data_IF_180619060255
#
_entry.id   IF_180619060255
#
_cell.length_a   1.000
_cell.length_b   1.000
_cell.length_c   1.000
_cell.angle_alpha   90.00
_cell.angle_beta   90.00
_cell.angle_gamma   90.00
#
_symmetry.space_group_name_H-M   'P 1'
#
loop_
_entity.id
_entity.type
_entity.pdbx_description
1 polymer ?
#
# COMPACT_ATOMS: atom_id res chain seq x y z
N UNK A 1 -8.09 21.72 -7.74
CA UNK A 1 -7.75 20.93 -8.49
C UNK A 1 -8.07 19.31 -7.67
N UNK A 2 -9.19 18.82 -7.88
CA UNK A 2 -9.10 17.70 -7.49
C UNK A 2 -8.51 16.21 -8.35
N UNK A 3 -7.63 15.66 -7.47
CA UNK A 3 -7.44 14.70 -8.35
C UNK A 3 -8.07 14.00 -8.51
N UNK A 4 -8.85 13.43 -9.66
CA UNK A 4 -9.42 12.69 -10.22
C UNK A 4 -9.41 10.71 -9.56
N UNK A 5 -10.14 10.05 -9.01
CA UNK A 5 -10.36 8.95 -8.79
C UNK A 5 -9.33 7.84 -9.91
N UNK A 6 -8.22 7.47 -9.48
CA UNK A 6 -7.77 7.28 -10.63
C UNK A 6 -8.04 5.34 -10.76
N UNK A 7 -9.73 4.86 -10.17
CA UNK A 7 -10.75 4.16 -10.88
C UNK A 7 -11.64 4.89 -10.55
N UNK A 8 -12.10 5.27 -11.51
CA UNK A 8 -13.80 5.14 -11.58
C UNK A 8 -14.28 3.86 -11.32
N UNK A 9 -15.49 4.06 -10.74
CA UNK A 9 -16.32 2.69 -10.35
C UNK A 9 -16.95 2.19 -11.35
N UNK A 10 -15.88 1.40 -12.99
CA UNK A 10 -15.98 1.31 -13.91
C UNK A 10 -17.09 -0.67 -13.50
N UNK A 11 -17.78 0.06 -14.20
CA UNK A 11 -18.85 -1.74 -14.01
C UNK A 11 -17.84 -2.66 -15.19
N UNK A 12 -17.47 -3.60 -14.88
CA UNK A 12 -17.12 -4.40 -15.70
C UNK A 12 -15.46 -4.97 -15.77
N UNK A 13 -14.27 -3.87 -14.60
CA UNK A 13 -13.10 -4.32 -14.22
C UNK A 13 -12.79 -5.43 -13.28
N UNK A 14 -12.12 -6.19 -13.50
CA UNK A 14 -11.85 -7.28 -12.40
C UNK A 14 -10.99 -6.85 -11.22
N UNK A 15 -11.29 -7.56 -10.17
CA UNK A 15 -11.24 -7.07 -8.92
C UNK A 15 -10.24 -8.45 -8.42
N UNK A 16 -10.96 -9.36 -9.29
CA UNK A 16 -10.15 -10.90 -8.16
C UNK A 16 -8.56 -10.80 -8.72
N UNK A 17 -7.99 -12.38 -8.33
CA UNK A 17 -6.18 -12.48 -8.42
C UNK A 17 -5.94 -12.03 -10.10
N UNK A 18 -5.13 -12.44 -10.09
CA UNK A 18 -4.04 -12.14 -11.57
C UNK A 18 -4.46 -13.44 -11.90
N UNK A 19 -4.77 -13.95 -13.29
CA UNK A 19 -4.81 -14.82 -13.64
C UNK A 19 -3.25 -15.20 -14.78
N UNK A 20 -3.02 -16.24 -15.46
CA UNK A 20 -1.88 -16.16 -15.92
C UNK A 20 -1.90 -15.51 -17.69
N UNK A 21 -2.61 -16.07 -17.97
CA UNK A 21 -2.95 -15.13 -19.49
C UNK A 21 -2.86 -13.48 -19.29
N UNK A 22 -3.64 -12.76 -18.11
CA UNK A 22 -3.54 -11.23 -17.73
C UNK A 22 -1.85 -11.16 -17.75
N UNK A 23 -1.31 -12.06 -17.32
CA UNK A 23 0.19 -11.78 -16.82
C UNK A 23 1.14 -11.66 -17.91
N UNK A 24 0.81 -12.77 -19.15
CA UNK A 24 1.52 -13.03 -20.10
C UNK A 24 0.92 -11.29 -21.10
N UNK A 25 -0.24 -11.25 -20.54
CA UNK A 25 -0.43 -9.83 -21.72
C UNK A 25 -0.03 -8.66 -21.39
N UNK A 26 -0.12 -8.67 -20.13
CA UNK A 26 0.82 -7.55 -18.67
C UNK A 26 2.04 -7.24 -19.60
N UNK A 27 3.08 -8.72 -19.81
CA UNK A 27 4.33 -9.16 -19.52
C UNK A 27 4.94 -8.71 -20.85
N UNK A 28 4.05 -9.28 -22.22
CA UNK A 28 3.79 -8.68 -23.38
C UNK A 28 4.58 -7.63 -23.59
N UNK A 29 3.27 -6.81 -23.10
CA UNK A 29 3.05 -5.60 -23.85
C UNK A 29 3.91 -4.80 -23.02
N UNK A 30 4.21 -4.28 -21.56
CA UNK A 30 5.66 -4.09 -20.67
C UNK A 30 6.84 -4.38 -21.88
N UNK A 31 6.79 -5.48 -22.09
CA UNK A 31 8.17 -5.59 -22.94
C UNK A 31 8.75 -4.91 -23.89
N UNK A 32 7.35 -4.58 -24.94
CA UNK A 32 7.43 -3.70 -26.38
C UNK A 32 7.56 -2.26 -25.93
N UNK A 33 6.54 -1.40 -24.98
CA UNK A 33 6.34 -1.02 -24.71
C UNK A 33 7.22 -0.12 -23.47
N UNK A 34 7.78 -0.42 -22.60
CA UNK A 34 7.97 -0.38 -21.58
C UNK A 34 7.34 -0.06 -20.73
N UNK A 35 8.17 0.01 -19.56
CA UNK A 35 7.21 -0.27 -17.90
C UNK A 35 6.62 1.28 -17.59
N UNK A 36 5.54 1.34 -17.45
CA UNK A 36 5.01 2.88 -17.37
C UNK A 36 3.62 3.11 -17.62
N UNK A 37 3.29 4.64 -18.07
CA UNK A 37 1.49 4.78 -18.74
C UNK A 37 0.45 4.33 -18.12
N UNK A 38 0.61 3.69 -16.84
CA UNK A 38 -0.28 2.62 -16.50
C UNK A 38 -1.83 3.26 -15.93
N UNK A 39 -2.13 4.33 -16.71
CA UNK A 39 -3.39 4.88 -16.77
C UNK A 39 -3.71 4.17 -17.70
N UNK A 40 -2.99 4.63 -18.81
CA UNK A 40 -3.81 4.50 -20.04
C UNK A 40 -3.17 2.80 -20.38
N UNK A 41 -1.95 2.20 -20.08
CA UNK A 41 -1.24 0.85 -20.24
C UNK A 41 -3.18 -0.27 -20.31
N UNK A 42 -3.73 -0.49 -19.13
CA UNK A 42 -4.53 -1.52 -19.24
C UNK A 42 -5.65 -1.36 -20.64
N UNK A 43 -6.34 -0.25 -21.34
CA UNK A 43 -6.56 -0.29 -22.51
C UNK A 43 -6.29 -0.30 -23.74
N UNK A 44 -4.78 -0.29 -23.73
CA UNK A 44 -4.08 -0.34 -24.91
C UNK A 44 -3.58 -1.85 -24.93
N UNK A 45 -3.36 -2.38 -23.58
CA UNK A 45 -3.21 -3.79 -23.44
C UNK A 45 -4.60 -5.09 -23.51
N UNK A 46 -5.90 -4.19 -23.52
CA UNK A 46 -6.58 -5.17 -23.83
C UNK A 46 -7.33 -5.92 -22.43
N UNK A 47 -6.30 -5.05 -21.32
CA UNK A 47 -6.80 -6.03 -20.17
C UNK A 47 -8.23 -5.15 -19.70
N UNK A 48 -9.17 -6.16 -19.39
CA UNK A 48 -10.15 -5.26 -17.78
C UNK A 48 -9.71 -5.18 -16.64
N UNK A 49 -8.44 -4.45 -16.55
CA UNK A 49 -8.10 -3.68 -15.55
C UNK A 49 -7.68 -2.70 -15.60
N UNK A 50 -7.37 -2.05 -14.02
CA UNK A 50 -7.07 -0.91 -13.79
C UNK A 50 -6.23 -0.38 -13.63
N UNK A 51 -5.32 0.81 -13.98
CA UNK A 51 -3.85 0.76 -14.33
C UNK A 51 -2.77 0.68 -13.21
N UNK A 52 -3.68 1.03 -11.68
CA UNK A 52 -3.21 0.80 -10.25
C UNK A 52 -2.55 -0.65 -9.89
N UNK A 53 -3.93 -1.50 -10.61
CA UNK A 53 -3.53 -3.10 -10.07
C UNK A 53 -2.31 -3.64 -11.74
N UNK A 54 -2.65 -3.02 -12.39
CA UNK A 54 -1.31 -3.54 -13.67
C UNK A 54 0.12 -3.14 -12.66
N UNK A 55 0.19 -1.88 -12.46
CA UNK A 55 1.77 -1.67 -11.62
C UNK A 55 1.53 -2.48 -10.73
N UNK A 56 0.68 -2.41 -9.95
CA UNK A 56 0.94 -3.12 -8.32
C UNK A 56 1.38 -4.53 -8.93
N UNK A 57 0.54 -5.61 -9.44
CA UNK A 57 1.05 -6.46 -10.37
C UNK A 57 2.11 -6.69 -10.50
N UNK A 58 2.96 -5.68 -12.16
CA UNK A 58 4.48 -5.86 -11.80
C UNK A 58 5.34 -5.36 -11.19
N UNK A 59 5.43 -4.45 -10.31
CA UNK A 59 6.25 -4.29 -9.16
C UNK A 59 6.27 -5.13 -8.06
N UNK A 60 5.62 -6.22 -7.65
CA UNK A 60 5.53 -6.93 -6.64
C UNK A 60 5.56 -8.32 -7.40
N UNK A 61 4.86 -8.72 -8.80
CA UNK A 61 5.50 -10.25 -9.28
C UNK A 61 5.88 -10.35 -10.08
N UNK A 62 5.65 -9.35 -11.64
CA UNK A 62 5.93 -9.68 -12.67
C UNK A 62 7.46 -9.41 -13.16
N UNK A 63 8.10 -8.28 -12.55
CA UNK A 63 8.91 -7.45 -12.90
C UNK A 63 10.23 -8.23 -12.64
N UNK A 64 11.05 -8.37 -13.59
CA UNK A 64 12.30 -9.41 -13.91
C UNK A 64 13.71 -8.94 -12.32
N UNK A 65 13.95 -9.51 -11.78
CA UNK A 65 14.51 -9.86 -10.53
C UNK A 65 13.84 -9.89 -9.27
N UNK A 66 12.75 -9.96 -8.93
CA UNK A 66 12.23 -10.10 -8.07
C UNK A 66 12.20 -11.85 -7.57
N UNK A 67 12.97 -12.15 -6.39
CA UNK A 67 13.06 -13.54 -5.53
C UNK A 67 12.19 -13.59 -5.43
N UNK A 68 12.15 -15.37 -5.91
CA UNK A 68 10.63 -16.23 -5.14
C UNK A 68 11.05 -17.06 -4.20
N UNK A 69 10.29 -17.23 -3.10
CA UNK A 69 10.49 -18.25 -2.05
C UNK A 69 10.41 -17.46 -0.24
N UNK A 70 10.44 -18.17 0.09
CA UNK A 70 11.20 -17.63 1.51
C UNK A 70 11.90 -16.52 2.18
N UNK A 71 11.52 -15.95 3.12
CA UNK A 71 12.74 -15.05 3.48
C UNK A 71 13.60 -15.75 4.14
N UNK A 72 14.82 -15.69 4.01
CA UNK A 72 16.43 -16.52 4.96
C UNK A 72 16.11 -16.21 5.99
N UNK A 73 16.96 -16.36 6.80
CA UNK A 73 17.58 -16.03 8.06
C UNK A 73 18.63 -15.08 8.08
N UNK A 74 18.75 -14.26 7.52
CA UNK A 74 20.02 -13.21 6.94
C UNK A 74 18.93 -12.14 6.71
N UNK A 75 18.13 -12.16 5.69
CA UNK A 75 16.91 -11.77 5.35
C UNK A 75 16.33 -11.30 6.52
N UNK A 76 16.12 -11.89 7.57
CA UNK A 76 15.02 -11.79 8.61
C UNK A 76 15.77 -10.53 9.25
N UNK A 77 16.87 -11.25 10.13
CA UNK A 77 17.31 -10.40 10.79
C UNK A 77 17.83 -9.00 10.30
N UNK A 78 18.07 -8.83 9.11
CA UNK A 78 18.12 -7.62 8.32
C UNK A 78 17.36 -7.10 8.56
N UNK A 79 15.41 -7.46 8.23
CA UNK A 79 14.94 -6.83 8.26
C UNK A 79 14.19 -6.00 9.85
N UNK A 80 14.59 -7.04 10.83
CA UNK A 80 14.67 -6.61 12.19
C UNK A 80 15.15 -5.59 12.37
N UNK A 81 16.41 -5.17 12.20
CA UNK A 81 17.45 -4.33 12.39
C UNK A 81 17.05 -3.25 12.07
N UNK A 82 16.41 -3.10 10.62
CA UNK A 82 16.24 -2.00 9.56
C UNK A 82 15.01 -1.79 9.99
N UNK A 83 14.19 -2.21 10.48
CA UNK A 83 12.97 -1.97 11.26
C UNK A 83 13.28 -1.05 12.36
N UNK A 84 13.78 -1.78 13.55
CA UNK A 84 14.15 -0.98 14.64
C UNK A 84 14.69 0.50 14.53
N UNK A 85 15.36 0.68 13.05
CA UNK A 85 15.89 1.95 12.89
C UNK A 85 15.09 2.83 11.95
N UNK A 86 14.20 2.52 11.48
CA UNK A 86 13.56 3.13 10.25
C UNK A 86 11.88 3.23 10.49
N UNK A 87 11.32 2.14 11.04
CA UNK A 87 10.06 1.87 11.27
C UNK A 87 9.58 1.20 9.92
N UNK A 88 8.36 1.94 9.96
CA UNK A 88 7.50 1.39 8.83
C UNK A 88 7.44 1.62 7.55
N UNK A 89 8.81 2.31 7.02
CA UNK A 89 9.49 2.76 5.94
C UNK A 89 9.72 1.39 5.22
N UNK A 90 8.73 0.92 4.75
CA UNK A 90 8.69 -0.61 3.64
C UNK A 90 9.75 -0.73 2.94
N UNK A 91 9.81 0.50 1.71
CA UNK A 91 10.06 0.96 0.79
C UNK A 91 11.56 1.16 0.74
N UNK A 92 11.85 1.96 2.07
CA UNK A 92 13.40 2.24 2.28
C UNK A 92 14.32 1.15 2.80
N UNK A 93 13.66 0.26 3.33
CA UNK A 93 14.38 -1.03 4.23
C UNK A 93 14.14 -2.18 2.51
N UNK A 94 13.07 -2.58 1.79
CA UNK A 94 13.41 -3.34 0.31
C UNK A 94 14.64 -2.69 -0.50
N UNK A 95 14.75 -1.85 -0.21
CA UNK A 95 16.29 -0.63 -0.77
C UNK A 95 17.52 -1.27 -0.79
N UNK A 96 17.58 -2.21 0.60
CA UNK A 96 18.41 -2.73 1.03
C UNK A 96 18.77 -4.07 1.36
N UNK A 97 17.50 -4.84 0.08
CA UNK A 97 17.46 -6.18 0.36
C UNK A 97 16.72 -6.49 -1.09
N UNK A 98 18.19 -6.70 -1.91
CA UNK A 98 18.37 -6.97 -3.18
C UNK A 98 17.24 -8.18 -3.80
N UNK A 99 16.63 -7.73 -4.26
CA UNK A 99 15.07 -9.06 -5.07
C UNK A 99 14.08 -9.09 -4.19
N UNK A 100 14.13 -8.25 -2.84
CA UNK A 100 12.65 -8.31 -2.25
C UNK A 100 11.94 -6.89 -2.56
N UNK A 101 10.40 -6.92 -2.13
CA UNK A 101 9.92 -5.94 -2.44
C UNK A 101 9.35 -5.72 -0.90
N UNK A 102 9.10 -4.23 -0.96
CA UNK A 102 8.48 -3.57 0.03
C UNK A 102 7.29 -4.22 0.89
N UNK A 103 6.31 -4.90 -0.30
CA UNK A 103 5.32 -5.66 -0.01
C UNK A 103 5.58 -6.96 0.93
N UNK A 104 6.94 -7.63 0.06
CA UNK A 104 6.70 -8.79 0.51
C UNK A 104 7.55 -8.84 2.19
N UNK A 105 8.18 -7.76 2.26
CA UNK A 105 9.05 -7.26 3.72
C UNK A 105 7.83 -7.06 4.49
N UNK A 106 7.08 -5.94 4.47
CA UNK A 106 5.42 -6.03 5.11
C UNK A 106 4.91 -7.28 5.54
N UNK A 107 4.78 -7.96 4.27
CA UNK A 107 3.88 -9.06 4.86
C UNK A 107 4.11 -9.81 5.84
N UNK A 108 6.09 -10.09 5.33
CA UNK A 108 6.91 -11.24 6.58
C UNK A 108 6.64 -10.53 8.06
N UNK A 109 6.88 -9.27 8.24
CA UNK A 109 6.67 -8.74 9.42
C UNK A 109 5.31 -9.21 10.21
N UNK A 110 4.48 -8.54 9.55
CA UNK A 110 3.18 -8.69 9.96
C UNK A 110 2.62 -10.03 10.18
N UNK A 111 3.15 -11.27 9.66
CA UNK A 111 2.53 -12.26 9.72
C UNK A 111 3.85 -13.22 10.22
N UNK A 112 4.88 -13.40 10.21
CA UNK A 112 5.66 -14.09 11.19
C UNK A 112 6.44 -13.23 12.24
N UNK A 113 6.76 -11.96 12.19
CA UNK A 113 7.67 -11.16 12.99
C UNK A 113 6.88 -11.06 14.59
N UNK A 114 5.43 -10.24 13.98
CA UNK A 114 4.74 -10.15 15.46
C UNK A 114 4.53 -11.29 15.90
N UNK A 115 4.04 -12.27 15.79
CA UNK A 115 3.90 -13.35 16.41
C UNK A 115 5.24 -14.42 16.94
N UNK A 116 6.15 -13.99 16.45
CA UNK A 116 7.56 -14.49 17.18
C UNK A 116 7.56 -13.43 18.12
N UNK A 117 7.72 -12.50 18.10
CA UNK A 117 8.26 -11.20 19.17
C UNK A 117 6.93 -11.30 20.57
N UNK A 118 5.89 -11.26 19.55
CA UNK A 118 4.78 -11.55 21.21
C UNK A 118 5.43 -13.17 22.42
N UNK A 119 5.34 -14.13 21.42
CA UNK A 119 5.91 -15.69 21.79
C UNK A 119 7.08 -15.23 22.78
N UNK A 120 8.30 -14.84 22.80
CA UNK A 120 9.33 -15.03 22.90
C UNK A 120 10.09 -13.82 24.15
N UNK A 121 9.22 -12.70 24.68
CA UNK A 121 8.99 -11.69 25.54
C UNK A 121 10.41 -10.99 25.35
N UNK A 122 11.05 -11.03 24.56
CA UNK A 122 12.33 -10.74 23.88
C UNK A 122 11.81 -8.62 23.66
N UNK A 123 11.86 -7.92 25.20
CA UNK A 123 11.74 -6.58 24.97
C UNK A 123 12.77 -5.99 23.12
N UNK A 124 12.03 -5.68 22.09
CA UNK A 124 12.98 -4.78 21.46
C UNK A 124 12.04 -3.16 22.19
N UNK A 125 13.46 -2.32 22.24
CA UNK A 125 13.65 -1.39 22.59
C UNK A 125 12.39 -0.90 22.52
N UNK A 126 11.39 -0.42 23.30
CA UNK A 126 9.67 0.34 23.25
C UNK A 126 10.10 1.71 23.16
N UNK A 127 10.23 1.88 21.31
CA UNK A 127 9.32 3.08 20.98
C UNK A 127 8.51 3.15 20.85
N UNK A 128 7.40 2.80 21.93
CA UNK A 128 6.08 3.54 22.21
C UNK A 128 6.12 4.73 22.94
N UNK A 129 6.04 5.81 21.42
CA UNK A 129 5.33 6.95 21.39
C UNK A 129 5.94 7.84 20.54
N UNK A 130 5.65 7.66 18.91
CA UNK A 130 5.24 8.20 18.13
C UNK A 130 4.16 7.41 17.68
N UNK A 131 3.20 6.70 18.32
CA UNK A 131 1.91 6.93 17.32
C UNK A 131 0.81 7.43 17.91
N UNK A 132 0.88 8.28 18.14
CA UNK A 132 -0.42 9.55 18.45
C UNK A 132 -0.74 10.59 16.87
N UNK A 133 -1.81 9.94 16.79
CA UNK A 133 -2.81 11.35 15.54
C UNK A 133 -2.57 10.65 14.28
N UNK A 134 -2.73 9.81 13.03
CA UNK A 134 -3.23 9.82 12.27
C UNK A 134 -4.21 9.30 11.70
N UNK A 135 -5.36 8.72 12.74
CA UNK A 135 -6.39 7.99 13.06
C UNK A 135 -7.53 8.56 13.29
N UNK A 136 -7.61 9.57 13.16
CA UNK A 136 -8.46 10.78 14.00
C UNK A 136 -9.05 12.24 12.65
N UNK A 137 -8.77 12.06 11.28
CA UNK A 137 -9.40 12.80 10.23
C UNK A 137 -10.21 11.84 9.88
N UNK A 138 -11.00 11.79 10.25
CA UNK A 138 -12.63 11.36 9.58
C UNK A 138 -13.95 11.16 10.61
N UNK A 139 -13.93 11.20 12.06
CA UNK A 139 -15.37 11.57 13.20
C UNK A 139 -14.30 12.65 13.97
N UNK A 140 -14.68 13.89 13.91
CA UNK A 140 -15.10 14.78 14.74
C UNK A 140 -14.77 16.18 13.93
N UNK A 141 -15.93 16.32 12.22
CA UNK A 141 -15.70 17.40 12.19
C UNK A 141 -17.35 17.71 11.65
N UNK A 142 -18.41 17.18 12.17
CA UNK A 142 -19.57 17.21 12.27
C UNK A 142 -20.40 16.81 13.60
N UNK A 143 -19.83 17.74 14.53
CA UNK A 143 -20.58 18.54 15.93
C UNK A 143 -20.41 19.40 16.18
N UNK A 144 -20.13 20.65 15.89
CA UNK A 144 -20.08 22.10 16.11
C UNK A 144 -21.02 22.85 15.14
N UNK A 145 -22.14 22.62 14.30
CA UNK A 145 -22.76 23.15 13.46
C UNK A 145 -24.08 23.02 13.42
N UNK A 146 -24.44 23.10 15.07
CA UNK A 146 -26.19 22.89 15.61
C UNK A 146 -25.90 23.14 17.33
N UNK A 147 -25.46 24.59 17.03
CA UNK A 147 -25.82 25.46 18.39
C UNK A 147 -25.85 27.13 18.56
N UNK A 148 -26.09 27.30 17.29
CA UNK A 148 -25.87 28.93 17.27
C UNK A 148 -27.47 29.17 16.09
N UNK A 149 -28.41 29.02 16.11
CA UNK A 149 -29.43 29.42 15.12
C UNK A 149 -30.64 29.57 16.72
N UNK A 150 -30.32 30.03 17.74
CA UNK A 150 -31.76 30.11 19.16
C UNK A 150 -31.28 31.30 19.62
N UNK A 151 -30.76 32.20 18.87
CA UNK A 151 -31.00 33.86 19.59
C UNK A 151 -30.92 35.29 18.10
N UNK A 152 -32.06 36.07 18.46
CA UNK A 152 -32.17 36.84 17.49
C UNK A 152 -33.23 36.88 16.25
N UNK A 153 -34.52 36.45 16.72
CA UNK A 153 -35.41 37.24 16.52
C UNK A 153 -35.58 38.11 17.77
N UNK A 154 -35.36 39.90 17.58
CA UNK A 154 -35.77 40.88 18.10
C UNK A 154 -35.20 42.01 17.75
N UNK A 155 -35.80 43.20 17.17
CA UNK A 155 -35.32 44.38 16.75
C UNK A 155 -34.94 44.72 15.48
N UNK A 156 -35.22 45.72 14.51
CA UNK A 156 -36.41 46.98 14.88
C UNK A 156 -36.40 47.69 13.69
N UNK A 157 -37.64 47.73 12.57
CA UNK A 157 -37.66 49.07 12.01
C UNK A 157 -37.81 48.76 10.66
#
# INVERSE_FOLDING_TARGET
MGRAPCCSREAGLNRGGWNALEDMILTEYISIHGAGEWKNLPKKAGLKRCGKSCRLRWLNYLRPGIKRGNISTDEEDLIIRLHALLGNRWSLIAGRLPGRTDNEIKNYWNSKLIRKIKQTGSSLPQTESVYVETTAVRIVKRSHKSLEKSTLEYHDG
#
